data_IF_385003427319
#
_entry.id   IF_385003427319
#
_cell.length_a   1.000
_cell.length_b   1.000
_cell.length_c   1.000
_cell.angle_alpha   90.00
_cell.angle_beta   90.00
_cell.angle_gamma   90.00
#
_symmetry.space_group_name_H-M   'P 1'
#
loop_
_entity.id
_entity.type
_entity.pdbx_description
1 polymer ?
#
# COMPACT_ATOMS: atom_id res chain seq x y z
N UNK A 1 63.45 32.14 -26.67
CA UNK A 1 63.72 31.25 -26.12
C UNK A 1 62.60 31.36 -25.22
N UNK A 2 61.25 30.64 -25.88
CA UNK A 2 59.92 30.73 -25.00
C UNK A 2 59.81 29.31 -23.98
N UNK A 3 60.00 29.63 -22.60
CA UNK A 3 59.57 28.37 -21.82
C UNK A 3 58.23 28.26 -22.13
N UNK A 4 57.28 27.01 -22.15
CA UNK A 4 56.20 26.39 -22.18
C UNK A 4 56.57 26.17 -20.83
N UNK A 5 55.20 26.40 -19.88
CA UNK A 5 55.38 25.32 -18.78
C UNK A 5 53.85 24.57 -19.00
N UNK A 6 53.73 23.13 -19.19
CA UNK A 6 52.44 22.25 -19.07
C UNK A 6 51.53 22.66 -17.75
N UNK A 7 50.33 23.39 -18.15
CA UNK A 7 49.42 22.79 -17.71
C UNK A 7 48.76 21.46 -16.60
N UNK A 8 49.23 21.17 -15.61
CA UNK A 8 47.99 19.84 -15.24
C UNK A 8 47.16 20.48 -14.96
N UNK A 9 46.11 19.97 -15.77
CA UNK A 9 44.41 20.00 -15.20
C UNK A 9 44.24 18.75 -14.48
N UNK A 10 44.59 19.11 -13.05
CA UNK A 10 44.02 18.22 -12.01
C UNK A 10 42.50 18.05 -12.39
N UNK A 11 42.01 17.17 -12.76
CA UNK A 11 40.27 17.08 -12.65
C UNK A 11 40.19 16.25 -11.80
N UNK A 12 39.67 17.17 -10.51
CA UNK A 12 39.08 16.65 -9.60
C UNK A 12 37.91 16.01 -9.58
N UNK A 13 37.72 15.10 -9.80
CA UNK A 13 36.54 13.94 -9.84
C UNK A 13 35.98 14.67 -8.50
N UNK A 14 34.69 14.81 -8.15
CA UNK A 14 34.06 14.97 -6.75
C UNK A 14 33.91 14.08 -7.04
N UNK A 15 34.02 12.84 -6.42
CA UNK A 15 33.36 11.46 -5.81
C UNK A 15 32.06 11.97 -5.36
N UNK A 16 31.01 12.37 -5.65
CA UNK A 16 29.69 12.31 -4.79
C UNK A 16 29.52 11.59 -3.65
N UNK A 17 29.37 11.69 -2.41
CA UNK A 17 29.88 10.78 -1.14
C UNK A 17 28.48 9.90 -1.28
N UNK A 18 28.91 8.82 -1.48
CA UNK A 18 27.65 7.27 -2.01
C UNK A 18 27.05 7.89 -0.18
N UNK A 19 25.65 7.17 -0.61
CA UNK A 19 24.53 7.77 0.52
C UNK A 19 24.36 6.39 1.33
N UNK A 20 24.55 6.41 2.58
CA UNK A 20 24.58 5.04 3.16
C UNK A 20 23.32 4.60 3.61
N UNK A 21 23.00 3.56 3.55
CA UNK A 21 21.54 2.90 3.45
C UNK A 21 20.30 3.68 3.98
N UNK A 22 20.64 4.04 5.27
CA UNK A 22 19.85 5.02 6.12
C UNK A 22 19.41 6.55 5.41
N UNK A 23 20.76 7.01 4.90
CA UNK A 23 20.50 8.54 4.46
C UNK A 23 19.61 8.05 2.42
N UNK A 24 19.77 6.84 2.34
CA UNK A 24 19.02 6.47 0.96
C UNK A 24 17.51 6.54 1.14
N UNK A 25 17.17 5.74 2.28
CA UNK A 25 15.86 5.66 2.80
C UNK A 25 15.01 7.01 3.17
N UNK A 26 15.88 7.93 3.72
CA UNK A 26 15.26 8.87 4.29
C UNK A 26 15.31 9.78 3.21
N UNK A 27 16.16 9.72 2.35
CA UNK A 27 15.82 10.73 1.02
C UNK A 27 14.34 10.38 0.12
N UNK A 28 14.48 8.83 0.03
CA UNK A 28 13.34 8.10 -0.72
C UNK A 28 12.12 8.61 0.20
N UNK A 29 12.22 8.33 1.76
CA UNK A 29 10.62 8.48 2.17
C UNK A 29 10.48 10.40 2.02
N UNK A 30 11.54 10.76 2.30
CA UNK A 30 11.17 12.76 2.48
C UNK A 30 10.36 12.73 0.58
N UNK A 31 10.96 12.28 -0.38
CA UNK A 31 10.67 12.54 -2.09
C UNK A 31 9.53 12.09 -2.07
N UNK A 32 8.98 10.80 -2.01
CA UNK A 32 7.91 10.17 -1.48
C UNK A 32 6.66 10.74 -0.92
N UNK A 33 6.93 11.46 -0.08
CA UNK A 33 6.22 12.24 1.25
C UNK A 33 5.77 13.26 0.18
N UNK A 34 6.25 14.03 -0.96
CA UNK A 34 5.82 15.26 -1.27
C UNK A 34 4.84 14.66 -1.97
N UNK A 35 4.77 13.34 -2.51
CA UNK A 35 3.74 12.68 -3.37
C UNK A 35 1.97 13.51 -2.68
N UNK A 36 2.42 13.15 -1.03
CA UNK A 36 0.68 12.87 -0.12
C UNK A 36 0.70 14.55 0.56
N UNK A 37 1.74 15.36 0.14
CA UNK A 37 1.95 16.42 1.13
C UNK A 37 1.44 17.56 -0.35
N UNK A 38 2.54 17.62 -1.17
CA UNK A 38 2.51 18.58 -2.20
C UNK A 38 1.40 18.43 -3.09
N UNK A 39 1.16 17.41 -3.23
CA UNK A 39 0.25 17.24 -4.87
C UNK A 39 -1.10 16.85 -4.37
N UNK A 40 -0.91 16.27 -3.07
CA UNK A 40 -2.95 16.02 -2.43
C UNK A 40 -3.71 17.43 -2.87
N UNK A 41 -4.64 16.87 -3.25
CA UNK A 41 -5.99 17.93 -3.50
C UNK A 41 -6.09 19.18 -2.68
N UNK A 42 -6.37 19.79 -3.13
CA UNK A 42 -6.30 21.15 -2.15
C UNK A 42 -7.19 21.28 -1.14
N UNK A 43 -8.89 20.76 -1.98
CA UNK A 43 -9.80 20.96 -1.14
C UNK A 43 -9.77 20.07 -0.33
N UNK A 44 -9.66 19.05 -0.60
CA UNK A 44 -9.87 17.90 0.53
C UNK A 44 -8.85 16.83 1.15
N UNK A 45 -7.49 17.12 0.84
CA UNK A 45 -5.95 16.89 1.13
C UNK A 45 -6.37 15.41 1.02
N UNK A 46 -7.36 14.78 -0.12
CA UNK A 46 -6.84 13.00 -0.24
C UNK A 46 -5.98 13.39 -1.72
N UNK A 47 -4.90 12.36 -0.99
CA UNK A 47 -4.22 11.79 -2.96
C UNK A 47 -5.07 12.05 -3.74
N UNK A 48 -4.47 12.22 -5.41
CA UNK A 48 -4.53 12.25 -6.31
C UNK A 48 -4.02 10.73 -6.67
N UNK A 49 -5.13 10.75 -8.13
CA UNK A 49 -5.01 9.15 -8.29
C UNK A 49 -3.43 8.99 -8.59
N UNK A 50 -2.88 9.71 -9.93
CA UNK A 50 -1.75 9.86 -10.29
C UNK A 50 -1.11 10.93 -10.45
N UNK A 51 0.10 11.42 -10.62
CA UNK A 51 0.58 12.50 -10.92
C UNK A 51 0.11 13.02 -12.48
N UNK A 52 -0.39 12.12 -13.87
CA UNK A 52 -0.54 12.76 -14.85
C UNK A 52 -2.30 12.34 -15.38
N UNK A 53 -3.00 12.47 -14.68
CA UNK A 53 -3.94 11.80 -14.62
C UNK A 53 -5.03 13.32 -14.57
N UNK A 54 -6.60 13.13 -14.14
CA UNK A 54 -7.35 14.93 -14.02
C UNK A 54 -7.37 15.07 -12.98
N UNK A 55 -6.69 16.10 -12.09
CA UNK A 55 -6.39 16.94 -11.33
C UNK A 55 -7.50 17.13 -9.98
N UNK A 56 -8.92 16.36 -10.60
CA UNK A 56 -9.97 16.80 -9.37
C UNK A 56 -9.92 15.13 -9.36
N UNK A 57 -9.38 14.16 -9.89
CA UNK A 57 -9.52 12.88 -9.35
C UNK A 57 -8.58 12.06 -8.44
N UNK A 58 -8.84 11.64 -7.10
CA UNK A 58 -8.60 11.39 -5.90
C UNK A 58 -9.08 9.90 -5.72
N UNK A 59 -8.14 9.12 -5.35
CA UNK A 59 -8.25 7.44 -4.80
C UNK A 59 -8.68 7.18 -3.49
N UNK A 60 -9.38 6.55 -2.60
CA UNK A 60 -9.75 6.48 -1.16
C UNK A 60 -8.84 5.14 -0.67
N UNK A 61 -8.10 4.94 -1.45
CA UNK A 61 -7.50 3.32 -0.67
C UNK A 61 -5.92 4.11 -0.77
N UNK A 62 -5.38 4.91 -1.90
CA UNK A 62 -4.24 5.40 -1.99
C UNK A 62 -3.84 6.58 -0.78
N UNK A 63 -5.57 7.72 -0.91
CA UNK A 63 -5.51 8.28 0.73
C UNK A 63 -5.43 7.64 1.62
N UNK A 64 -5.95 6.55 2.18
CA UNK A 64 -5.63 5.95 3.46
C UNK A 64 -4.04 5.74 3.34
N UNK A 65 -3.48 5.25 2.10
CA UNK A 65 -2.24 4.85 2.40
C UNK A 65 -1.43 7.07 2.91
N UNK A 66 -2.09 7.67 2.36
CA UNK A 66 -1.36 9.36 2.63
C UNK A 66 -1.79 9.64 3.93
N UNK A 67 -2.70 8.92 4.32
CA UNK A 67 -2.95 9.54 5.77
C UNK A 67 -1.85 9.16 7.06
N UNK A 68 -1.31 7.72 6.52
CA UNK A 68 0.09 7.07 7.11
C UNK A 68 1.24 7.93 6.70
N UNK A 69 0.87 8.05 5.61
CA UNK A 69 2.31 9.56 5.01
C UNK A 69 2.56 10.27 5.63
N UNK A 70 1.69 10.68 5.93
CA UNK A 70 1.20 12.25 7.33
C UNK A 70 1.57 12.22 8.28
N UNK A 71 1.73 10.33 8.90
CA UNK A 71 2.13 10.50 10.81
C UNK A 71 3.69 9.88 10.28
N UNK A 72 4.20 9.46 8.77
CA UNK A 72 5.70 9.46 8.38
C UNK A 72 6.06 10.76 8.32
N UNK A 73 5.27 11.69 7.86
CA UNK A 73 6.28 12.30 7.78
C UNK A 73 6.30 13.42 8.83
N UNK A 74 5.65 13.61 10.07
CA UNK A 74 5.48 13.72 11.12
C UNK A 74 6.49 13.33 11.99
N UNK A 75 6.53 11.88 12.06
CA UNK A 75 7.84 11.25 12.87
C UNK A 75 9.26 11.71 12.09
N UNK A 76 8.89 11.70 11.26
CA UNK A 76 10.63 12.12 10.22
C UNK A 76 10.73 13.52 10.60
N UNK A 77 9.91 14.50 11.28
CA UNK A 77 10.10 15.64 10.93
C UNK A 77 10.18 16.94 9.92
N UNK A 78 9.60 16.00 8.97
CA UNK A 78 9.67 16.58 7.22
C UNK A 78 8.20 17.88 7.23
N UNK A 79 7.42 18.12 8.95
CA UNK A 79 6.28 18.44 8.88
C UNK A 79 6.13 18.29 10.49
N UNK A 80 5.60 19.49 11.06
CA UNK A 80 5.35 19.71 12.45
C UNK A 80 3.51 18.59 12.53
N UNK A 81 3.51 18.07 14.00
CA UNK A 81 3.10 17.62 14.53
C UNK A 81 1.21 17.99 14.33
N UNK A 82 1.26 19.58 14.55
CA UNK A 82 0.38 20.25 14.01
C UNK A 82 -0.16 20.30 12.45
N UNK A 83 1.01 20.55 11.83
CA UNK A 83 0.81 20.34 10.79
C UNK A 83 -0.28 18.98 9.95
N UNK A 84 0.38 18.03 10.72
CA UNK A 84 -0.16 16.76 10.28
C UNK A 84 -1.48 16.68 10.55
N UNK A 85 -1.96 17.53 11.89
CA UNK A 85 -2.95 17.18 12.45
C UNK A 85 -4.07 17.69 11.47
N UNK A 86 -3.68 18.99 11.11
CA UNK A 86 -4.75 20.10 10.45
C UNK A 86 -4.99 19.52 8.81
N UNK A 87 -4.24 18.48 8.51
CA UNK A 87 -4.35 17.67 7.30
C UNK A 87 -4.87 16.63 7.52
N UNK A 88 -5.00 15.99 8.46
CA UNK A 88 -6.12 14.11 9.20
C UNK A 88 -7.09 15.04 9.27
N UNK A 89 -7.15 16.15 10.04
CA UNK A 89 -8.93 17.00 10.34
C UNK A 89 -9.38 17.18 9.28
N UNK A 90 -8.53 17.82 7.84
CA UNK A 90 -9.49 18.03 6.66
C UNK A 90 -9.95 17.04 6.02
N UNK A 91 -9.14 15.91 6.08
CA UNK A 91 -9.26 14.92 5.31
C UNK A 91 -10.66 14.07 5.92
N UNK A 92 -10.70 13.75 6.97
CA UNK A 92 -12.12 13.53 7.90
C UNK A 92 -12.93 13.95 7.45
N UNK A 93 -12.94 15.42 7.83
CA UNK A 93 -14.14 16.62 7.31
C UNK A 93 -14.74 16.40 6.18
N UNK A 94 -14.02 16.26 5.16
CA UNK A 94 -13.92 16.30 3.39
C UNK A 94 -14.60 14.78 3.75
N UNK A 95 -14.49 13.89 4.17
CA UNK A 95 -15.18 12.56 4.16
C UNK A 95 -16.27 12.30 5.06
N UNK A 96 -16.85 13.06 5.84
CA UNK A 96 -17.78 12.92 6.76
C UNK A 96 -18.85 14.02 6.50
N UNK A 97 -18.55 14.95 5.87
CA UNK A 97 -19.23 15.90 4.98
C UNK A 97 -20.58 14.87 4.08
N UNK A 98 -21.52 15.63 4.39
CA UNK A 98 -23.21 15.06 3.98
C UNK A 98 -23.70 14.87 2.30
N UNK A 99 -22.75 16.20 1.75
CA UNK A 99 -22.62 16.13 0.32
C UNK A 99 -21.57 15.10 -0.33
N UNK A 100 -20.59 14.54 0.34
CA UNK A 100 -19.35 13.40 -0.16
C UNK A 100 -20.13 12.25 -0.37
N UNK A 101 -20.23 11.77 -1.31
CA UNK A 101 -20.78 10.57 -1.79
C UNK A 101 -20.30 9.16 -0.73
N UNK A 102 -20.91 8.75 -0.29
CA UNK A 102 -20.96 7.53 1.10
C UNK A 102 -21.96 5.83 0.66
N UNK A 103 -21.97 5.00 0.43
CA UNK A 103 -22.50 3.95 0.50
C UNK A 103 -22.71 2.86 1.03
N UNK A 104 -23.83 2.62 2.35
CA UNK A 104 -23.42 1.83 3.51
C UNK A 104 -22.39 2.37 4.40
N UNK A 105 -21.94 3.36 4.34
CA UNK A 105 -20.53 3.90 4.96
C UNK A 105 -18.88 3.74 4.61
N UNK A 106 -19.17 3.10 3.06
CA UNK A 106 -18.01 3.07 1.90
C UNK A 106 -18.09 4.42 1.09
N UNK A 107 -17.09 4.21 0.74
CA UNK A 107 -16.69 5.08 -0.26
C UNK A 107 -16.46 4.42 -1.90
N UNK A 108 -16.50 4.97 -2.69
CA UNK A 108 -16.25 4.77 -4.40
C UNK A 108 -14.80 4.76 -4.30
N UNK A 109 -14.30 4.10 -5.50
CA UNK A 109 -12.80 3.82 -5.71
C UNK A 109 -12.03 4.87 -6.11
N UNK A 110 -12.97 6.13 -6.84
CA UNK A 110 -12.40 7.40 -7.38
C UNK A 110 -13.82 8.44 -7.33
N UNK A 111 -13.23 9.30 -6.37
CA UNK A 111 -14.15 10.60 -5.97
C UNK A 111 -13.31 11.68 -6.58
N UNK A 112 -14.33 12.94 -7.01
CA UNK A 112 -14.04 13.92 -7.65
C UNK A 112 -13.54 15.13 -6.09
N UNK A 113 -12.05 15.12 -6.26
CA UNK A 113 -11.42 15.74 -4.73
C UNK A 113 -12.20 17.29 -4.47
N UNK A 114 -13.41 17.59 -4.85
CA UNK A 114 -13.45 18.89 -4.70
C UNK A 114 -15.15 18.88 -4.17
N UNK A 115 -15.92 18.01 -4.93
CA UNK A 115 -16.86 17.88 -4.40
C UNK A 115 -17.34 16.70 -3.89
N UNK A 116 -16.51 15.88 -3.36
CA UNK A 116 -17.33 14.58 -3.06
C UNK A 116 -17.72 13.24 -3.58
N UNK A 117 -17.88 13.99 -5.00
CA UNK A 117 -18.80 12.89 -5.77
C UNK A 117 -17.94 11.73 -6.63
N UNK A 118 -18.50 10.52 -6.03
CA UNK A 118 -18.20 9.48 -7.35
C UNK A 118 -17.81 9.66 -8.43
N UNK A 119 -16.76 9.35 -8.85
CA UNK A 119 -16.22 8.98 -10.03
C UNK A 119 -16.01 7.28 -11.01
N UNK A 120 -16.96 7.33 -11.46
CA UNK A 120 -17.13 5.72 -11.49
C UNK A 120 -15.71 5.29 -12.04
N UNK A 121 -15.73 4.25 -11.81
CA UNK A 121 -14.12 3.38 -12.20
C UNK A 121 -14.46 2.52 -13.32
N UNK A 122 -15.80 1.95 -13.20
CA UNK A 122 -16.06 1.24 -14.48
C UNK A 122 -17.67 1.33 -14.66
N UNK A 123 -18.28 1.16 -15.52
CA UNK A 123 -19.99 1.15 -16.14
C UNK A 123 -20.70 0.61 -14.42
N UNK A 124 -20.21 -0.85 -14.07
CA UNK A 124 -21.19 -0.97 -12.71
C UNK A 124 -20.24 -0.76 -11.49
N UNK A 125 -18.72 -0.21 -11.48
CA UNK A 125 -18.34 0.31 -10.43
C UNK A 125 -18.30 1.80 -9.89
N UNK A 126 -19.57 1.98 -10.09
CA UNK A 126 -19.89 3.34 -9.96
C UNK A 126 -21.05 3.98 -7.95
N UNK A 127 -19.95 3.11 -7.48
CA UNK A 127 -20.73 3.10 -6.08
C UNK A 127 -19.47 2.73 -5.16
N UNK A 128 -19.97 1.61 -3.82
CA UNK A 128 -18.63 1.44 -3.19
C UNK A 128 -18.27 0.44 -3.29
N UNK A 129 -16.75 0.82 -3.27
CA UNK A 129 -15.73 0.02 -3.27
C UNK A 129 -14.84 -0.29 -1.54
N UNK A 130 -15.16 -1.86 -0.96
CA UNK A 130 -15.10 -2.39 0.45
C UNK A 130 -13.77 -2.22 0.35
N UNK A 131 -12.93 -2.23 -0.57
CA UNK A 131 -11.37 -2.85 -0.23
C UNK A 131 -10.66 -1.27 -0.19
N UNK A 132 -10.72 -0.38 -1.26
CA UNK A 132 -10.19 0.95 -1.15
C UNK A 132 -10.99 1.32 0.41
N UNK A 133 -11.90 1.59 0.94
CA UNK A 133 -12.10 1.87 1.90
C UNK A 133 -11.73 1.11 2.92
N UNK A 134 -11.61 -0.15 2.83
CA UNK A 134 -10.66 -0.66 4.18
C UNK A 134 -9.16 -0.36 4.23
N UNK A 135 -8.59 -0.11 2.72
CA UNK A 135 -7.61 1.01 2.55
C UNK A 135 -7.29 2.11 3.15
N UNK A 136 -8.37 2.65 3.35
CA UNK A 136 -8.68 3.91 4.55
C UNK A 136 -8.89 3.72 5.63
N UNK A 137 -9.60 3.25 5.91
CA UNK A 137 -10.02 2.58 7.16
C UNK A 137 -8.34 2.45 7.98
N UNK A 138 -8.07 1.52 7.39
CA UNK A 138 -6.33 0.84 7.97
C UNK A 138 -5.50 2.67 8.41
N UNK A 139 -5.56 3.34 7.34
CA UNK A 139 -5.10 4.09 7.31
C UNK A 139 -5.48 5.32 8.64
N UNK A 140 -6.67 5.69 8.88
CA UNK A 140 -7.61 6.16 10.07
C UNK A 140 -7.31 5.72 11.15
N UNK A 141 -7.70 4.29 11.42
CA UNK A 141 -7.31 3.95 12.49
C UNK A 141 -5.64 3.68 13.18
N UNK A 142 -4.86 4.09 12.21
CA UNK A 142 -3.59 4.29 12.35
C UNK A 142 -3.13 5.56 12.92
N UNK A 143 -4.12 6.64 12.29
CA UNK A 143 -3.99 8.11 12.93
C UNK A 143 -4.98 8.07 14.07
N UNK A 144 -6.26 7.31 14.61
CA UNK A 144 -6.45 7.42 15.62
C UNK A 144 -5.97 7.26 16.83
N UNK A 145 -5.17 5.85 16.52
CA UNK A 145 -4.36 6.09 17.66
C UNK A 145 -2.94 6.84 17.74
N UNK A 146 -2.47 7.51 16.60
CA UNK A 146 -1.11 8.22 16.44
C UNK A 146 -1.62 9.75 17.09
N UNK A 147 -2.71 10.72 17.14
CA UNK A 147 -2.99 11.62 17.52
C UNK A 147 -4.01 11.83 18.78
N UNK A 148 -2.64 11.45 19.59
CA UNK A 148 -3.81 10.46 21.19
C UNK A 148 -3.54 12.14 21.93
N UNK A 149 -2.79 13.24 22.07
CA UNK A 149 -2.93 14.18 22.33
C UNK A 149 -4.57 15.04 23.01
N UNK A 150 -3.80 15.24 24.55
CA UNK A 150 -5.54 16.39 24.57
C UNK A 150 -5.75 17.74 23.99
N UNK A 151 -5.50 17.72 22.64
CA UNK A 151 -5.74 19.10 21.67
C UNK A 151 -6.82 19.19 21.32
N UNK A 152 -7.59 20.46 21.11
CA UNK A 152 -9.09 20.07 20.53
C UNK A 152 -9.30 19.70 18.77
N UNK A 153 -8.08 19.84 18.15
CA UNK A 153 -7.62 18.96 16.87
C UNK A 153 -7.81 17.78 17.18
N UNK A 154 -6.68 17.23 17.82
CA UNK A 154 -6.74 15.82 17.61
C UNK A 154 -7.84 15.30 18.35
N UNK A 155 -8.76 15.49 19.20
CA UNK A 155 -9.78 15.22 19.98
C UNK A 155 -10.72 15.34 19.27
N UNK A 156 -10.95 16.06 18.12
CA UNK A 156 -11.92 16.56 17.21
C UNK A 156 -11.64 15.04 15.75
N UNK A 157 -10.32 15.26 15.44
CA UNK A 157 -9.60 14.08 14.68
C UNK A 157 -10.19 12.47 15.22
N UNK A 158 -10.08 11.89 16.37
CA UNK A 158 -10.69 10.59 17.26
C UNK A 158 -12.26 10.48 16.96
N UNK A 159 -12.62 11.23 17.23
CA UNK A 159 -14.14 11.52 17.29
C UNK A 159 -14.72 11.45 16.00
N UNK A 160 -14.44 12.27 15.02
CA UNK A 160 -14.68 11.93 13.61
C UNK A 160 -14.44 10.61 12.89
N UNK A 161 -13.07 10.02 13.26
CA UNK A 161 -12.79 8.43 12.64
C UNK A 161 -13.40 7.60 13.42
N UNK A 162 -13.78 7.97 14.56
CA UNK A 162 -15.14 6.87 15.47
C UNK A 162 -16.40 6.76 14.56
N UNK A 163 -16.71 7.93 14.53
CA UNK A 163 -18.19 8.18 14.00
C UNK A 163 -18.32 8.01 12.35
N UNK A 164 -17.12 7.92 11.41
CA UNK A 164 -16.94 7.25 10.15
C UNK A 164 -16.55 5.75 10.64
N UNK A 165 -15.83 4.65 11.00
CA UNK A 165 -16.27 3.57 11.45
C UNK A 165 -16.88 3.06 12.15
N UNK A 166 -17.69 3.87 13.18
CA UNK A 166 -19.22 2.95 13.51
C UNK A 166 -20.35 3.12 12.30
N UNK A 167 -20.06 3.88 11.35
CA UNK A 167 -21.36 4.01 10.36
C UNK A 167 -21.28 2.85 9.17
N UNK A 168 -19.63 2.09 9.01
CA UNK A 168 -19.32 1.19 7.95
C UNK A 168 -20.38 -0.12 8.36
N UNK A 169 -21.08 -0.13 7.39
CA UNK A 169 -22.12 -1.79 7.50
C UNK A 169 -21.28 -2.69 7.02
N UNK A 170 -20.42 -3.14 7.05
CA UNK A 170 -19.42 -4.18 6.86
C UNK A 170 -20.19 -5.46 6.96
N UNK A 171 -21.01 -6.04 7.18
CA UNK A 171 -21.89 -7.39 7.47
C UNK A 171 -23.23 -6.82 5.57
N UNK A 172 -23.22 -5.35 5.36
CA UNK A 172 -24.28 -5.56 4.46
C UNK A 172 -23.45 -5.92 3.03
N UNK A 173 -21.72 -5.97 3.07
CA UNK A 173 -21.22 -6.71 2.09
C UNK A 173 -21.20 -8.29 1.76
N UNK A 174 -21.97 -9.05 2.90
CA UNK A 174 -21.74 -10.50 2.63
C UNK A 174 -23.01 -10.61 1.72
N UNK A 175 -23.99 -9.85 1.70
CA UNK A 175 -25.24 -10.26 1.20
C UNK A 175 -25.94 -11.34 1.81
N UNK A 176 -26.17 -11.59 3.00
CA UNK A 176 -25.98 -12.39 4.01
C UNK A 176 -25.25 -14.00 3.61
N UNK A 177 -24.50 -13.94 3.07
CA UNK A 177 -23.71 -15.38 2.45
C UNK A 177 -22.42 -15.15 3.56
N UNK A 178 -21.74 -15.98 3.48
CA UNK A 178 -20.46 -16.21 3.99
C UNK A 178 -19.11 -15.85 3.46
N UNK A 179 -19.38 -15.02 2.50
CA UNK A 179 -18.06 -14.31 1.80
C UNK A 179 -18.09 -12.74 1.58
N UNK A 180 -17.18 -11.73 1.61
CA UNK A 180 -17.21 -10.55 1.29
C UNK A 180 -17.76 -10.39 -0.37
N UNK A 181 -18.14 -9.20 -0.81
CA UNK A 181 -18.36 -8.80 -2.38
C UNK A 181 -17.94 -7.60 -2.28
N UNK A 182 -17.05 -7.33 -3.15
CA UNK A 182 -15.90 -5.83 -3.37
C UNK A 182 -17.07 -4.89 -3.52
N UNK A 183 -17.73 -5.10 -4.31
CA UNK A 183 -18.62 -3.37 -5.04
C UNK A 183 -20.12 -3.66 -4.38
N UNK A 184 -20.47 -2.52 -4.31
CA UNK A 184 -21.96 -2.09 -4.81
C UNK A 184 -22.35 -0.62 -5.55
N UNK A 185 -23.51 -0.92 -6.58
CA UNK A 185 -23.46 0.08 -7.02
C UNK A 185 -24.95 0.91 -6.70
N UNK A 186 -25.61 2.27 -6.52
CA UNK A 186 -26.51 2.46 -6.18
C UNK A 186 -27.51 2.23 -7.57
N UNK A 187 -26.85 1.96 -8.38
CA UNK A 187 -27.92 2.22 -10.32
C UNK A 187 -27.44 0.59 -10.87
N UNK A 188 -26.46 -0.31 -10.31
CA UNK A 188 -26.59 -1.55 -10.54
C UNK A 188 -26.99 -2.58 -9.62
N UNK A 189 -26.98 -2.35 -8.18
CA UNK A 189 -27.01 -3.40 -7.35
C UNK A 189 -25.90 -3.94 -7.22
N UNK A 190 -25.71 -5.57 -6.92
CA UNK A 190 -24.66 -6.36 -7.08
C UNK A 190 -24.24 -6.55 -8.38
N UNK A 191 -24.36 -6.06 -9.65
CA UNK A 191 -24.21 -6.26 -10.63
C UNK A 191 -22.69 -6.96 -10.95
N UNK A 192 -21.44 -6.44 -10.56
CA UNK A 192 -20.23 -6.85 -10.18
C UNK A 192 -19.69 -8.46 -9.58
N UNK A 193 -20.73 -9.02 -9.25
CA UNK A 193 -21.00 -9.68 -8.05
C UNK A 193 -19.61 -10.47 -7.36
N UNK A 194 -18.73 -9.98 -7.66
CA UNK A 194 -17.07 -10.03 -6.91
C UNK A 194 -16.96 -10.61 -5.84
N UNK A 195 -16.95 -12.15 -5.50
CA UNK A 195 -16.56 -11.78 -4.21
C UNK A 195 -15.06 -12.57 -4.54
N UNK A 196 -14.53 -11.94 -3.23
CA UNK A 196 -13.33 -11.76 -2.06
C UNK A 196 -13.36 -12.93 -2.10
N UNK A 197 -12.30 -13.88 -2.24
CA UNK A 197 -11.28 -14.66 -2.26
C UNK A 197 -9.87 -15.45 -2.16
N UNK A 198 -9.41 -15.95 -1.75
CA UNK A 198 -8.04 -16.54 -1.84
C UNK A 198 -6.72 -15.40 -1.13
N UNK A 199 -5.65 -15.89 -1.02
CA UNK A 199 -4.93 -14.54 -0.36
C UNK A 199 -4.62 -13.71 -1.82
N UNK A 200 -4.63 -12.55 -1.28
CA UNK A 200 -4.91 -10.96 -2.26
C UNK A 200 -4.65 -9.83 -1.53
N UNK A 201 -4.58 -8.43 -1.87
CA UNK A 201 -4.69 -7.87 -1.44
C UNK A 201 -5.76 -7.34 0.05
N UNK A 202 -6.59 -8.02 -0.57
CA UNK A 202 -8.31 -7.90 0.39
C UNK A 202 -8.24 -8.58 1.95
N UNK A 203 -7.05 -9.29 2.35
CA UNK A 203 -7.00 -9.65 4.15
C UNK A 203 -7.46 -8.53 4.94
N UNK A 204 -7.29 -7.38 4.66
CA UNK A 204 -7.57 -6.37 5.90
C UNK A 204 -9.24 -6.03 5.11
N UNK A 205 -9.78 -6.71 4.46
CA UNK A 205 -11.34 -6.21 4.43
C UNK A 205 -11.63 -6.98 5.35
N UNK A 206 -11.14 -8.80 5.59
CA UNK A 206 -12.06 -9.41 6.30
C UNK A 206 -11.78 -9.21 8.10
N UNK A 207 -10.71 -8.55 8.14
CA UNK A 207 -10.06 -8.47 9.15
C UNK A 207 -11.06 -7.13 9.73
N UNK A 208 -10.90 -6.20 9.55
CA UNK A 208 -11.49 -4.79 9.64
C UNK A 208 -13.17 -5.06 9.72
N UNK A 209 -13.42 -6.16 8.54
CA UNK A 209 -15.73 -6.71 8.79
C UNK A 209 -15.28 -7.22 10.65
N UNK A 210 -14.51 -8.22 10.76
CA UNK A 210 -14.54 -8.76 11.98
C UNK A 210 -14.45 -7.72 13.17
N UNK A 211 -13.74 -6.50 13.04
CA UNK A 211 -13.51 -5.89 13.71
C UNK A 211 -14.49 -4.24 13.78
N UNK A 212 -15.24 -5.13 13.48
CA UNK A 212 -16.67 -3.56 13.20
C UNK A 212 -17.01 -3.21 14.50
N UNK A 213 -17.27 -2.58 15.48
CA UNK A 213 -17.87 -2.22 16.51
C UNK A 213 -19.45 -2.58 16.63
N UNK A 214 -19.96 -2.10 15.39
CA UNK A 214 -21.61 -2.10 14.76
C UNK A 214 -21.85 -2.97 14.10
N UNK A 215 -21.37 -3.27 13.05
CA UNK A 215 -21.79 -4.09 11.66
C UNK A 215 -20.63 -4.86 11.26
N UNK A 216 -20.33 -6.01 12.17
CA UNK A 216 -19.22 -7.41 12.23
C UNK A 216 -19.59 -8.12 11.37
N UNK A 217 -18.82 -9.09 10.55
CA UNK A 217 -19.18 -9.95 9.98
C UNK A 217 -18.78 -11.18 11.24
N UNK A 218 -19.58 -12.69 10.69
CA UNK A 218 -19.47 -13.45 11.28
C UNK A 218 -18.13 -14.14 11.02
N UNK A 219 -17.71 -14.97 12.04
CA UNK A 219 -16.21 -15.56 12.24
C UNK A 219 -16.30 -16.52 10.96
N UNK A 220 -17.72 -17.14 10.69
CA UNK A 220 -17.97 -17.96 9.57
C UNK A 220 -17.39 -17.17 8.05
N UNK A 221 -17.80 -16.14 7.97
CA UNK A 221 -17.46 -15.12 6.20
C UNK A 221 -15.78 -15.57 6.38
N UNK A 222 -14.97 -15.21 7.43
CA UNK A 222 -13.80 -15.35 7.05
C UNK A 222 -13.41 -16.75 6.67
N UNK A 223 -13.44 -17.37 7.28
CA UNK A 223 -13.02 -19.14 7.22
C UNK A 223 -13.86 -19.65 5.46
N UNK A 224 -15.01 -19.61 5.54
CA UNK A 224 -16.02 -20.19 4.47
C UNK A 224 -16.05 -19.26 2.91
N UNK A 225 -15.54 -17.49 3.45
CA UNK A 225 -15.37 -16.79 2.33
C UNK A 225 -14.33 -16.45 2.28
N UNK A 226 -13.00 -15.84 2.18
CA UNK A 226 -11.80 -15.74 2.44
C UNK A 226 -10.69 -16.73 2.27
N UNK A 227 -10.73 -17.73 3.31
CA UNK A 227 -9.77 -19.02 3.21
C UNK A 227 -10.63 -20.21 2.01
N UNK A 228 -11.58 -20.23 1.89
CA UNK A 228 -12.42 -20.74 0.67
C UNK A 228 -12.17 -21.11 -0.99
N UNK A 229 -10.63 -20.53 -1.20
CA UNK A 229 -10.59 -20.67 -2.75
C UNK A 229 -9.19 -22.15 -3.11
N UNK A 230 -10.00 -22.85 -3.95
CA UNK A 230 -9.38 -23.75 -4.35
C UNK A 230 -7.73 -23.61 -4.64
N UNK A 231 -7.28 -23.06 -4.15
CA UNK A 231 -5.66 -22.63 -4.40
C UNK A 231 -5.40 -21.72 -3.02
N UNK A 232 -6.43 -21.83 -1.95
CA UNK A 232 -5.37 -20.84 -0.99
C UNK A 232 -4.71 -21.74 0.08
N UNK A 233 -4.83 -22.67 0.52
CA UNK A 233 -3.51 -23.57 0.84
C UNK A 233 -2.91 -24.35 -0.27
N UNK A 234 -1.96 -23.70 -0.61
CA UNK A 234 -0.90 -24.00 -1.70
C UNK A 234 -0.14 -24.87 -0.80
N UNK A 235 1.21 -24.47 -0.25
CA UNK A 235 1.93 -25.33 0.26
C UNK A 235 2.92 -26.07 -1.20
N UNK A 236 2.81 -25.21 -2.57
CA UNK A 236 3.60 -26.17 -3.57
C UNK A 236 5.01 -25.31 -3.38
N UNK A 237 6.51 -25.33 -3.89
CA UNK A 237 7.76 -24.66 -3.64
C UNK A 237 7.68 -24.45 -5.15
N UNK A 238 8.50 -23.15 -5.29
CA UNK A 238 9.16 -22.69 -6.24
C UNK A 238 10.58 -22.21 -6.03
N UNK A 239 11.51 -22.68 -6.71
CA UNK A 239 13.18 -21.56 -6.57
C UNK A 239 13.31 -22.92 -5.15
N UNK A 240 12.78 -23.59 -4.75
CA UNK A 240 13.33 -24.55 -3.43
C UNK A 240 12.56 -23.54 -2.23
N UNK A 241 11.70 -22.61 -1.89
CA UNK A 241 11.02 -21.47 -1.35
C UNK A 241 9.53 -22.29 -1.15
N UNK A 242 8.98 -22.44 -0.03
CA UNK A 242 7.71 -23.33 0.08
C UNK A 242 6.72 -22.25 0.00
N UNK A 243 5.68 -21.64 -0.49
CA UNK A 243 4.72 -20.84 -0.64
C UNK A 243 3.28 -21.29 0.45
N UNK A 244 2.99 -20.58 1.20
CA UNK A 244 1.91 -21.39 2.58
C UNK A 244 0.60 -20.99 1.81
N UNK A 245 0.23 -19.80 0.92
CA UNK A 245 -0.74 -19.73 0.57
C UNK A 245 -0.59 -18.84 -0.53
N UNK A 246 -1.74 -19.68 -1.61
CA UNK A 246 -1.45 -18.83 -3.02
C UNK A 246 -3.08 -18.29 -3.26
N UNK A 247 -3.31 -18.24 -4.53
CA UNK A 247 -4.22 -17.62 -5.46
C UNK A 247 -4.18 -18.27 -6.92
N UNK A 248 -5.04 -17.94 -8.06
CA UNK A 248 -5.08 -18.48 -9.09
C UNK A 248 -3.90 -17.80 -9.83
N UNK A 249 -3.07 -16.84 -9.78
CA UNK A 249 -2.02 -15.91 -10.62
C UNK A 249 -1.11 -16.66 -10.58
N UNK A 250 -0.88 -17.74 -9.60
CA UNK A 250 0.70 -19.03 -9.72
C UNK A 250 1.83 -18.06 -8.86
N UNK A 251 2.57 -19.07 -8.46
CA UNK A 251 3.98 -18.00 -7.56
C UNK A 251 3.49 -17.16 -6.91
N UNK A 252 2.46 -16.46 -6.00
CA UNK A 252 1.89 -16.08 -5.29
C UNK A 252 1.43 -14.85 -6.18
N UNK A 253 1.51 -14.51 -7.80
CA UNK A 253 1.02 -13.35 -8.38
C UNK A 253 1.73 -11.95 -7.86
N UNK A 254 1.33 -10.85 -8.23
CA UNK A 254 1.94 -9.28 -7.71
C UNK A 254 2.02 -9.00 -6.82
N UNK A 255 3.27 -8.72 -6.09
CA UNK A 255 3.62 -8.26 -4.76
C UNK A 255 3.05 -7.38 -3.60
N UNK A 256 1.96 -6.54 -4.39
CA UNK A 256 1.08 -5.95 -4.18
C UNK A 256 -0.24 -6.64 -2.86
N UNK A 257 -0.25 -7.86 -3.48
CA UNK A 257 -0.40 -8.59 -2.09
C UNK A 257 -0.05 -9.12 -0.80
N UNK A 258 1.41 -8.32 -0.84
CA UNK A 258 2.10 -8.35 0.48
C UNK A 258 2.26 -7.34 1.01
N UNK A 259 1.82 -6.44 0.45
CA UNK A 259 1.88 -4.54 0.82
C UNK A 259 0.45 -4.28 1.40
N UNK A 260 -0.23 -4.23 0.64
CA UNK A 260 -1.44 -3.47 1.18
C UNK A 260 -2.08 -3.73 2.35
N UNK A 261 -2.59 -4.78 2.62
CA UNK A 261 -3.17 -5.02 3.87
C UNK A 261 -1.91 -5.32 5.19
N UNK A 262 -0.76 -5.29 4.66
CA UNK A 262 0.34 -5.35 5.69
C UNK A 262 0.87 -4.07 5.98
N UNK A 263 0.79 -3.17 5.61
CA UNK A 263 1.02 -1.62 6.01
C UNK A 263 0.57 -1.33 7.57
N UNK A 264 -0.83 -1.91 7.55
CA UNK A 264 -1.40 -1.56 8.96
C UNK A 264 -1.00 -3.05 9.81
N UNK A 265 -1.58 -4.17 9.35
CA UNK A 265 -1.38 -5.43 9.84
C UNK A 265 0.39 -5.88 10.05
N UNK A 266 0.59 -5.74 11.63
CA UNK A 266 2.32 -6.53 11.54
C UNK A 266 2.30 -8.13 11.18
N UNK A 267 2.89 -8.61 9.84
CA UNK A 267 3.12 -9.84 9.98
C UNK A 267 3.85 -10.80 11.20
N UNK A 268 4.59 -9.57 11.58
CA UNK A 268 5.59 -10.89 12.99
C UNK A 268 4.98 -11.31 13.82
N UNK A 269 5.06 -12.69 13.77
CA UNK A 269 4.28 -13.37 14.80
C UNK A 269 2.61 -13.72 14.58
N UNK A 270 2.37 -13.47 13.65
CA UNK A 270 0.87 -12.68 13.25
C UNK A 270 0.38 -14.23 12.30
N UNK A 271 -0.60 -15.01 13.27
CA UNK A 271 -0.69 -16.50 12.66
C UNK A 271 -2.06 -16.58 12.45
N UNK A 272 -2.61 -17.44 12.01
CA UNK A 272 -4.08 -18.34 12.21
C UNK A 272 -4.02 -19.55 11.84
N UNK A 273 -4.96 -20.29 11.68
CA UNK A 273 -5.58 -21.35 11.65
C UNK A 273 -4.43 -22.26 10.21
N UNK A 274 -4.26 -21.34 9.25
CA UNK A 274 -3.58 -21.64 7.89
C UNK A 274 -2.68 -21.11 7.50
N UNK A 275 -2.24 -19.99 8.37
CA UNK A 275 -0.36 -19.44 7.61
C UNK A 275 -0.05 -18.92 8.87
N UNK A 276 1.39 -19.22 9.14
CA UNK A 276 2.49 -17.87 9.50
C UNK A 276 2.34 -17.18 8.81
N UNK A 277 1.72 -15.65 8.53
CA UNK A 277 2.07 -14.21 8.03
C UNK A 277 3.26 -13.87 7.16
N UNK A 278 4.43 -13.83 8.37
CA UNK A 278 5.93 -13.62 8.21
C UNK A 278 6.81 -14.87 6.95
N UNK A 279 5.92 -15.66 7.42
CA UNK A 279 6.69 -16.87 6.54
C UNK A 279 6.22 -16.54 4.94
N UNK A 280 4.68 -16.24 5.41
CA UNK A 280 3.66 -15.99 3.93
C UNK A 280 4.89 -14.65 2.81
N UNK A 281 4.79 -13.71 3.44
CA UNK A 281 5.55 -12.33 3.17
C UNK A 281 6.65 -12.30 2.84
N UNK A 282 7.62 -12.81 3.31
CA UNK A 282 8.82 -13.42 3.13
C UNK A 282 9.25 -14.46 1.47
N UNK A 283 8.01 -15.44 1.98
CA UNK A 283 8.42 -16.65 0.88
C UNK A 283 7.45 -15.76 -0.68
N UNK A 284 7.13 -15.04 -0.65
CA UNK A 284 6.03 -14.71 -1.96
C UNK A 284 7.50 -13.75 -2.43
N UNK A 285 7.93 -12.95 -1.69
CA UNK A 285 8.70 -11.93 -2.20
C UNK A 285 9.80 -12.77 -2.83
N UNK A 286 10.50 -13.59 -1.83
CA UNK A 286 12.03 -14.19 -2.32
C UNK A 286 11.33 -14.97 -3.62
N UNK A 287 9.80 -15.30 -3.98
CA UNK A 287 9.52 -16.05 -5.23
C UNK A 287 9.46 -15.23 -6.38
N UNK A 288 8.98 -13.99 -6.20
CA UNK A 288 9.13 -12.92 -7.02
C UNK A 288 10.41 -12.66 -7.82
N UNK A 289 11.31 -12.33 -6.82
CA UNK A 289 13.15 -11.84 -6.79
C UNK A 289 13.54 -12.81 -7.69
N UNK A 290 13.34 -14.45 -7.19
CA UNK A 290 13.85 -15.29 -8.09
C UNK A 290 13.11 -15.75 -9.46
N UNK A 291 11.93 -15.16 -9.82
CA UNK A 291 11.47 -15.85 -10.98
C UNK A 291 12.59 -14.18 -12.18
N UNK A 292 12.48 -12.84 -11.12
CA UNK A 292 13.69 -11.87 -11.81
C UNK A 292 14.82 -12.63 -12.24
N UNK A 293 15.47 -13.04 -11.52
CA UNK A 293 16.64 -13.96 -11.51
C UNK A 293 17.41 -14.87 -11.99
N UNK A 294 15.58 -15.85 -12.86
CA UNK A 294 15.50 -16.74 -13.79
C UNK A 294 15.31 -16.24 -14.53
N UNK A 295 14.75 -15.07 -14.99
CA UNK A 295 14.56 -14.10 -15.87
C UNK A 295 13.75 -15.05 -17.53
N UNK A 296 13.10 -16.20 -17.12
CA UNK A 296 12.48 -16.87 -18.00
C UNK A 296 12.51 -16.31 -19.67
N UNK A 297 11.71 -15.01 -19.43
CA UNK A 297 11.65 -14.58 -21.25
C UNK A 297 12.66 -13.52 -21.47
N UNK A 298 13.38 -14.06 -20.86
CA UNK A 298 15.27 -13.11 -20.99
C UNK A 298 14.61 -11.27 -21.48
N UNK A 299 14.41 -10.52 -20.71
CA UNK A 299 14.14 -9.08 -20.44
C UNK A 299 15.31 -9.09 -20.00
N UNK A 300 16.13 -7.33 -20.42
CA UNK A 300 16.98 -6.72 -20.53
C UNK A 300 16.87 -6.20 -18.95
N UNK A 301 17.50 -6.58 -18.11
CA UNK A 301 17.91 -5.58 -16.71
C UNK A 301 17.30 -6.95 -15.57
N UNK A 302 16.46 -7.79 -15.66
CA UNK A 302 16.28 -8.52 -15.08
C UNK A 302 17.25 -9.05 -13.94
N UNK A 303 17.32 -9.41 -12.92
CA UNK A 303 18.46 -10.28 -12.02
C UNK A 303 18.69 -9.75 -10.14
N UNK A 304 19.32 -10.22 -9.91
CA UNK A 304 19.95 -9.88 -8.47
C UNK A 304 19.43 -8.73 -7.75
N UNK A 305 19.50 -7.62 -8.46
CA UNK A 305 19.23 -6.65 -8.16
C UNK A 305 18.32 -5.05 -8.78
N UNK A 306 17.93 -5.75 -9.67
CA UNK A 306 16.85 -5.48 -10.94
C UNK A 306 15.53 -6.58 -10.66
N UNK A 307 14.82 -6.47 -9.81
CA UNK A 307 13.37 -7.13 -9.63
C UNK A 307 12.28 -6.51 -9.08
N UNK A 308 11.11 -6.93 -9.07
CA UNK A 308 9.54 -6.32 -8.28
C UNK A 308 8.65 -6.12 -9.59
N UNK A 309 7.93 -7.58 -9.77
CA UNK A 309 6.60 -7.79 -10.73
C UNK A 309 5.21 -7.34 -9.65
N UNK A 310 5.08 -6.18 -9.72
CA UNK A 310 3.46 -6.08 -9.00
C UNK A 310 2.74 -4.59 -10.14
N UNK A 311 1.11 -4.59 -9.63
CA UNK A 311 0.53 -3.76 -10.47
C UNK A 311 1.30 -2.29 -10.86
N UNK A 312 1.17 -1.86 -11.77
CA UNK A 312 1.94 -0.66 -12.15
C UNK A 312 1.12 -0.37 -13.82
N UNK A 313 1.65 1.08 -14.31
CA UNK A 313 2.33 1.20 -15.59
C UNK A 313 2.70 1.06 -16.70
N UNK A 314 2.69 0.55 -17.50
CA UNK A 314 3.38 -0.20 -18.71
C UNK A 314 3.46 0.61 -20.08
N UNK A 315 4.61 0.28 -20.91
CA UNK A 315 4.67 0.63 -22.13
C UNK A 315 3.25 0.12 -22.94
N UNK A 316 2.46 -0.72 -22.40
CA UNK A 316 1.33 -1.00 -23.03
C UNK A 316 0.27 -0.65 -22.41
N UNK A 317 0.28 -0.01 -21.38
CA UNK A 317 -0.72 0.52 -20.57
C UNK A 317 -0.67 -0.17 -19.36
N UNK A 318 -1.67 0.09 -18.08
CA UNK A 318 -1.56 -0.32 -16.94
C UNK A 318 -1.72 -2.02 -16.50
N UNK A 319 -0.95 -2.25 -15.76
CA UNK A 319 -1.42 -4.26 -15.55
C UNK A 319 -0.96 -4.73 -14.13
N UNK A 320 -1.34 -5.29 -13.84
CA UNK A 320 -0.91 -6.30 -12.39
C UNK A 320 0.24 -7.26 -13.08
N UNK A 321 1.18 -6.59 -13.05
CA UNK A 321 2.77 -7.90 -13.17
C UNK A 321 2.80 -8.76 -12.37
N UNK A 322 3.04 -9.66 -12.87
CA UNK A 322 3.14 -11.20 -11.86
C UNK A 322 4.27 -11.92 -12.74
N UNK A 323 5.02 -13.49 -11.93
CA UNK A 323 5.54 -14.17 -12.40
C UNK A 323 4.30 -14.89 -13.93
N UNK A 324 3.09 -14.82 -13.25
CA UNK A 324 2.21 -15.15 -14.19
C UNK A 324 1.56 -14.36 -15.57
N UNK A 325 2.00 -13.45 -15.49
CA UNK A 325 1.69 -11.92 -16.24
C UNK A 325 2.88 -10.93 -16.29
N UNK A 326 3.82 -11.22 -16.22
CA UNK A 326 5.40 -10.82 -16.98
C UNK A 326 5.03 -10.28 -18.41
N UNK A 327 5.61 -9.02 -18.61
CA UNK A 327 5.63 -8.06 -19.40
C UNK A 327 6.78 -7.70 -19.82
N UNK A 328 8.21 -7.43 -18.87
CA UNK A 328 9.21 -7.05 -18.93
C UNK A 328 9.27 -5.75 -18.22
N UNK A 329 8.07 -5.60 -17.62
CA UNK A 329 7.94 -3.90 -16.45
C UNK A 329 8.33 -4.38 -14.86
N UNK A 330 9.82 -3.89 -14.83
CA UNK A 330 10.07 -3.68 -13.11
C UNK A 330 8.83 -2.38 -12.50
N UNK A 331 8.21 -2.44 -11.50
CA UNK A 331 8.28 -1.49 -10.48
C UNK A 331 8.87 -1.40 -9.37
N UNK A 332 9.46 -0.26 -9.30
CA UNK A 332 10.09 0.63 -7.85
C UNK A 332 9.46 -0.21 -6.77
N UNK A 333 8.18 0.35 -6.47
CA UNK A 333 6.96 -0.56 -5.17
C UNK A 333 7.36 -1.71 -4.86
N UNK A 334 7.69 -2.90 -5.57
CA UNK A 334 8.01 -3.77 -5.86
C UNK A 334 8.49 -4.78 -4.44
N UNK A 335 10.22 -3.91 -5.18
CA UNK A 335 11.06 -4.21 -4.06
C UNK A 335 11.25 -3.34 -3.18
N UNK A 336 11.02 -1.88 -2.62
CA UNK A 336 11.31 -1.10 -2.07
C UNK A 336 10.17 -0.95 -0.97
N UNK A 337 9.28 -2.00 -1.20
CA UNK A 337 8.16 -2.26 -0.08
C UNK A 337 8.43 -3.16 0.48
N UNK A 338 8.86 -4.21 -0.26
CA UNK A 338 9.44 -5.37 0.48
C UNK A 338 10.78 -5.34 1.41
N UNK A 339 11.12 -4.16 1.54
CA UNK A 339 12.17 -4.16 3.00
C UNK A 339 12.03 -4.86 4.47
N UNK A 340 10.48 -4.36 4.66
CA UNK A 340 10.48 -5.43 5.92
C UNK A 340 10.91 -6.92 6.45
N UNK A 341 10.79 -7.48 4.67
CA UNK A 341 10.71 -8.87 4.99
C UNK A 341 12.10 -9.16 4.37
N UNK A 342 12.95 -8.80 3.17
CA UNK A 342 14.18 -9.29 2.29
C UNK A 342 14.94 -7.45 2.29
N UNK A 343 15.18 -7.31 3.72
CA UNK A 343 15.89 -6.04 3.53
C UNK A 343 17.28 -5.72 3.05
N UNK A 344 18.32 -6.94 2.62
CA UNK A 344 19.56 -7.09 1.96
C UNK A 344 18.97 -6.70 0.22
N UNK A 345 18.36 -7.98 -0.19
CA UNK A 345 17.53 -7.10 -1.68
C UNK A 345 17.19 -6.20 -1.84
N UNK A 346 16.57 -5.63 -0.92
CA UNK A 346 15.17 -4.62 -1.49
C UNK A 346 16.44 -3.70 -1.43
N UNK A 347 17.00 -3.08 -0.52
CA UNK A 347 18.18 -1.99 -0.50
C UNK A 347 18.94 -2.32 -1.33
N UNK A 348 19.70 -3.19 -1.54
CA UNK A 348 20.23 -3.85 -3.15
C UNK A 348 19.60 -3.31 -4.40
N UNK A 349 18.11 -3.24 -4.29
CA UNK A 349 17.41 -3.06 -5.38
C UNK A 349 17.34 -1.23 -5.50
N UNK A 350 17.05 -0.91 -4.30
CA UNK A 350 16.94 0.34 -3.66
C UNK A 350 17.85 1.09 -4.53
N UNK A 351 19.28 1.12 -4.17
CA UNK A 351 20.50 1.19 -4.62
C UNK A 351 20.86 1.38 -6.37
N UNK A 352 20.58 0.35 -6.59
CA UNK A 352 20.93 0.31 -8.12
C UNK A 352 19.79 0.84 -9.14
N UNK A 353 18.48 0.97 -8.63
CA UNK A 353 17.25 2.10 -9.00
C UNK A 353 17.57 3.26 -8.89
N UNK A 354 18.25 4.01 -7.99
CA UNK A 354 18.92 5.29 -7.41
C UNK A 354 20.17 5.41 -8.42
N UNK A 355 21.16 4.61 -8.40
CA UNK A 355 22.44 4.89 -8.11
C UNK A 355 22.52 4.66 -10.40
N UNK A 356 22.10 3.85 -10.65
CA UNK A 356 22.26 3.63 -12.08
C UNK A 356 20.72 3.70 -13.04
N UNK A 357 19.73 3.52 -11.81
CA UNK A 357 18.69 4.26 -13.46
C UNK A 357 18.16 5.52 -13.10
N UNK A 358 18.54 6.46 -12.09
CA UNK A 358 17.69 7.29 -11.48
C UNK A 358 18.01 8.45 -12.30
N UNK A 359 18.71 8.97 -13.09
CA UNK A 359 18.64 9.94 -14.56
C UNK A 359 17.25 9.74 -15.03
N UNK A 360 17.02 8.63 -15.10
CA UNK A 360 15.54 8.20 -16.00
C UNK A 360 14.30 7.77 -14.81
N UNK A 361 14.34 7.53 -14.00
CA UNK A 361 13.34 6.78 -12.98
C UNK A 361 13.13 7.39 -11.52
N UNK A 362 14.13 8.39 -11.42
CA UNK A 362 13.91 9.40 -10.37
C UNK A 362 13.28 10.62 -10.48
N UNK A 363 12.43 10.98 -9.85
CA UNK A 363 11.92 12.89 -10.34
C UNK A 363 11.67 13.76 -8.85
N UNK A 364 10.36 14.17 -9.33
CA UNK A 364 9.30 14.84 -8.84
C UNK A 364 8.98 14.38 -7.01
N UNK A 365 8.53 13.42 -7.33
CA UNK A 365 8.37 12.74 -5.86
C UNK A 365 8.61 10.97 -5.76
N UNK A 366 9.82 11.32 -6.11
CA UNK A 366 10.92 10.13 -5.58
C UNK A 366 11.30 9.18 -6.45
N UNK A 367 10.99 8.17 -6.70
CA UNK A 367 11.15 6.70 -7.79
C UNK A 367 9.21 6.98 -8.98
N UNK A 368 9.84 6.84 -9.76
CA UNK A 368 8.46 7.40 -11.13
C UNK A 368 8.22 5.43 -10.82
N UNK A 369 6.67 5.39 -11.41
CA UNK A 369 5.81 3.90 -11.51
C UNK A 369 6.82 2.87 -11.34
N UNK A 370 7.00 2.97 -13.39
CA UNK A 370 7.34 1.97 -13.57
C UNK A 370 8.71 1.47 -14.74
N UNK A 371 9.11 0.60 -15.02
CA UNK A 371 10.26 1.06 -16.25
C UNK A 371 10.49 -0.55 -16.82
N UNK A 372 11.11 -0.45 -18.44
CA UNK A 372 10.97 -2.23 -18.96
C UNK A 372 11.98 -1.44 -19.81
N UNK A 373 13.09 -1.99 -19.63
CA UNK A 373 14.69 -1.56 -20.42
C UNK A 373 14.48 -2.32 -21.23
N UNK A 374 14.25 -3.68 -21.98
CA UNK A 374 13.88 -4.15 -23.07
C UNK A 374 13.34 -3.20 -23.96
N UNK A 375 12.31 -2.66 -23.88
CA UNK A 375 11.78 -1.44 -24.89
C UNK A 375 11.79 0.02 -24.39
N UNK A 376 13.14 0.44 -23.94
CA UNK A 376 13.89 1.66 -23.08
C UNK A 376 12.62 2.20 -22.70
N UNK A 377 11.55 2.29 -22.19
CA UNK A 377 10.73 3.03 -21.46
C UNK A 377 10.71 3.11 -19.93
N UNK A 378 10.16 4.09 -19.10
CA UNK A 378 10.29 4.61 -17.77
C UNK A 378 9.12 5.65 -18.37
N UNK A 379 7.93 4.95 -16.90
CA UNK A 379 6.49 5.51 -16.64
C UNK A 379 6.86 7.23 -16.48
N UNK A 380 6.08 8.18 -16.90
CA UNK A 380 6.24 9.54 -16.86
C UNK A 380 5.61 9.75 -15.36
N UNK A 381 4.78 8.67 -15.15
CA UNK A 381 3.53 8.87 -13.65
C UNK A 381 4.05 8.37 -12.01
N UNK A 382 3.68 9.06 -11.37
CA UNK A 382 3.44 8.24 -9.82
C UNK A 382 2.45 8.42 -9.47
N UNK A 383 1.55 6.91 -9.53
CA UNK A 383 0.13 6.72 -8.84
C UNK A 383 0.47 6.67 -7.31
N UNK A 384 -0.57 6.89 -6.64
CA UNK A 384 -0.70 7.15 -5.25
C UNK A 384 -0.86 5.60 -4.45
N UNK A 385 -1.43 4.84 -4.97
CA UNK A 385 -1.59 3.31 -4.65
C UNK A 385 0.26 2.81 -4.78
N UNK A 386 1.22 3.27 -5.47
CA UNK A 386 2.24 2.60 -5.77
C UNK A 386 3.21 3.64 -4.70
N UNK A 387 2.94 4.53 -4.44
CA UNK A 387 3.82 5.94 -3.33
C UNK A 387 3.21 5.54 -1.77
N UNK A 388 2.45 5.11 -1.67
CA UNK A 388 2.14 4.84 -0.69
C UNK A 388 2.71 3.94 0.53
N UNK A 389 2.80 2.26 -0.05
CA UNK A 389 3.15 1.34 0.49
C UNK A 389 5.29 1.66 0.71
N UNK A 390 6.03 2.65 -0.68
CA UNK A 390 7.19 2.85 -0.08
C UNK A 390 7.65 3.53 1.29
N UNK A 391 6.79 4.61 1.42
CA UNK A 391 6.82 5.53 2.38
C UNK A 391 6.48 4.93 3.76
N UNK A 392 5.29 3.61 4.03
CA UNK A 392 4.85 3.29 5.10
C UNK A 392 5.76 2.19 4.89
N UNK A 393 6.81 1.02 4.89
CA UNK A 393 6.90 -0.04 4.42
C UNK A 393 8.50 0.40 5.02
N UNK A 394 9.41 1.10 4.61
CA UNK A 394 10.11 1.91 4.84
C UNK A 394 10.49 2.18 6.21
N UNK A 395 8.86 3.07 6.79
CA UNK A 395 9.25 3.12 7.70
C UNK A 395 8.88 1.99 9.28
N UNK A 396 7.90 1.01 8.72
CA UNK A 396 7.62 0.13 9.51
C UNK A 396 9.15 -0.89 9.55
N UNK A 397 9.68 -0.64 8.41
CA UNK A 397 11.18 -2.14 7.94
C UNK A 397 12.14 -0.69 9.76
N UNK A 398 12.10 0.35 10.06
CA UNK A 398 13.17 1.02 10.46
C UNK A 398 12.55 1.20 12.21
N UNK A 399 11.03 1.21 12.61
CA UNK A 399 10.30 1.43 13.66
C UNK A 399 9.54 0.74 14.43
N UNK A 400 8.69 0.22 13.16
CA UNK A 400 7.26 -0.32 13.28
C UNK A 400 6.23 0.52 13.08
N UNK A 401 6.87 1.38 13.35
CA UNK A 401 5.41 2.49 13.73
C UNK A 401 4.02 2.24 13.12
N UNK A 402 3.81 2.18 11.95
CA UNK A 402 2.57 2.25 11.31
C UNK A 402 1.54 1.01 12.38
N UNK A 403 2.20 -0.46 12.03
CA UNK A 403 2.26 -1.53 12.81
C UNK A 403 2.00 -1.48 14.40
N UNK A 404 2.63 -0.79 15.09
CA UNK A 404 2.24 -0.30 16.44
C UNK A 404 1.08 -0.04 16.58
N UNK A 405 0.84 1.18 15.79
CA UNK A 405 -0.42 1.63 15.68
C UNK A 405 -1.90 0.92 15.58
N UNK A 406 -1.99 0.60 14.07
CA UNK A 406 -2.58 -0.12 14.18
C UNK A 406 -3.03 -1.38 14.72
N UNK A 407 -1.92 -2.03 14.79
CA UNK A 407 -2.29 -3.58 15.61
C UNK A 407 -3.03 -2.90 17.12
N UNK A 408 -2.39 -1.77 17.80
CA UNK A 408 -3.13 -1.58 19.22
C UNK A 408 -4.05 -0.81 19.16
N UNK A 409 -4.97 -0.83 18.10
CA UNK A 409 -6.46 -0.61 17.94
C UNK A 409 -7.37 -1.29 18.70
N UNK A 410 -8.14 -1.43 19.67
CA UNK A 410 -8.63 -2.01 20.79
C UNK A 410 -10.05 -2.79 19.79
N UNK A 411 -10.09 -2.21 18.71
CA UNK A 411 -11.24 -3.32 18.05
C UNK A 411 -10.59 -4.01 17.09
N UNK A 412 -9.40 -3.86 16.26
CA UNK A 412 -8.67 -4.14 15.62
C UNK A 412 -8.20 -5.36 16.33
N UNK A 413 -8.20 -5.46 17.68
CA UNK A 413 -7.76 -6.78 18.41
C UNK A 413 -8.73 -7.17 18.97
N UNK A 414 -9.75 -7.34 18.87
CA UNK A 414 -11.09 -7.77 18.95
C UNK A 414 -11.03 -8.58 17.74
N UNK A 415 -10.85 -8.03 16.49
CA UNK A 415 -11.62 -8.53 15.27
C UNK A 415 -10.26 -9.91 14.93
N UNK A 416 -9.26 -9.57 15.21
CA UNK A 416 -8.46 -10.61 15.11
C UNK A 416 -8.24 -12.02 16.00
N UNK A 417 -8.80 -11.02 17.45
CA UNK A 417 -9.33 -12.31 18.65
C UNK A 417 -9.86 -13.14 18.16
N UNK A 418 -11.36 -12.73 17.56
CA UNK A 418 -12.74 -13.14 16.93
C UNK A 418 -12.53 -14.33 15.48
N UNK A 419 -11.14 -13.81 14.94
CA UNK A 419 -10.90 -14.47 14.16
C UNK A 419 -9.87 -16.11 13.90
N UNK A 420 -9.69 -15.62 15.33
CA UNK A 420 -8.62 -16.95 15.88
C UNK A 420 -7.27 -16.67 15.69
N UNK A 421 -7.18 -15.08 15.25
CA UNK A 421 -5.42 -14.97 15.04
C UNK A 421 -4.72 -15.14 16.52
N UNK A 422 -3.42 -15.07 16.31
CA UNK A 422 -2.43 -14.91 17.25
C UNK A 422 -1.79 -13.82 16.87
N UNK A 423 -1.03 -13.11 17.86
CA UNK A 423 -0.07 -12.04 17.74
C UNK A 423 0.54 -11.74 18.92
N UNK A 424 1.67 -11.13 18.71
CA UNK A 424 2.33 -10.40 20.13
C UNK A 424 2.28 -9.04 20.70
N UNK A 425 0.97 -8.59 19.72
CA UNK A 425 -0.12 -7.63 20.34
C UNK A 425 -1.23 -7.96 21.25
N UNK A 426 -1.81 -9.27 20.65
CA UNK A 426 -2.95 -9.99 21.66
C UNK A 426 -2.57 -9.85 23.00
N UNK A 427 -1.31 -10.80 23.11
CA UNK A 427 -0.78 -10.97 24.68
C UNK A 427 -0.59 -9.95 25.91
N UNK A 428 -0.71 -8.72 25.15
CA UNK A 428 -0.69 -8.21 26.63
C UNK A 428 -1.67 -8.22 27.22
N UNK A 429 -2.01 -8.98 28.56
CA UNK A 429 -3.04 -8.48 29.70
C UNK A 429 -3.02 -7.02 29.67
N UNK A 430 -4.17 -6.42 30.22
CA UNK A 430 -4.53 -5.69 30.75
C UNK A 430 -4.09 -5.49 32.01
#
# INVERSE_FOLDING_TARGET
>A
MLLLYPFNLISGQNKQKQLSDDELMTLVQKQTFRYFWDFAHPESGLARERSNGGAEIVTIGGSGFGVMAVIVGVERGFITREQGAERILKIVRFLSDKNTDSYHGMWAHWMNGKTGKTIPFSRKDDGADIVESAFMFEGLLAAHQYFVKDKPTENRIRGMINNLWRQAEWNFFTQGQDVMYWHWSPNNGWAMNHQIKGHNECHIVYILGASSPTYPIAESVYHKGWANANTFLNGQEYYGIRLPLGNDNGKGGPLFFTHYSYMGLDPHGLKDRYADYEEQMKAHTLINRAYCIENPKGYKGYGEKCWGLTASDGDKGYSAHSPGNDRGVITPTAALSSVPYTPEYSLEAMRYFYEELGDRLWGEYGFKDAFNLTEDWFAPSYLAIDQGPIIVMIENYRTGLIWKLFMSHPDVQKGLKRLGFTSPYLNKAD
#
